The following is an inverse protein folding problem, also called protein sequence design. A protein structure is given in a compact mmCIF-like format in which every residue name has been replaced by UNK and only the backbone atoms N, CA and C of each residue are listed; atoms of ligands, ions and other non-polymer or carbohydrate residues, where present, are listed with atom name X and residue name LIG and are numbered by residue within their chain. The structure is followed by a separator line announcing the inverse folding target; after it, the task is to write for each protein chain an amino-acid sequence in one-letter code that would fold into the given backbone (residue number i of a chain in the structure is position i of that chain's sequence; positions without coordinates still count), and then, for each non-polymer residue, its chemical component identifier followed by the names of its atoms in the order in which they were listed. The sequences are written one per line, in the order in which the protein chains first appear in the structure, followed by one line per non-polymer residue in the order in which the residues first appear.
data_IF_367489647547
#
_entry.id   IF_367489647547
#
_cell.length_a   1.000
_cell.length_b   1.000
_cell.length_c   1.000
_cell.angle_alpha   90.00
_cell.angle_beta   90.00
_cell.angle_gamma   90.00
#
_symmetry.space_group_name_H-M   'P 1'
#
loop_
_entity.id
_entity.type
_entity.pdbx_description
1 polymer ?
#
# COMPACT_ATOMS: atom_id res chain seq x y z
N UNK A 1 21.87 -0.14 -8.93
CA UNK A 1 21.58 -1.66 -8.74
C UNK A 1 20.69 -2.41 -9.69
N UNK A 2 20.72 -3.73 -10.34
CA UNK A 2 19.71 -4.64 -11.04
C UNK A 2 18.86 -4.65 -10.49
N UNK A 3 17.92 -4.32 -11.21
CA UNK A 3 16.16 -4.65 -10.65
C UNK A 3 16.15 -5.62 -10.13
N UNK A 4 15.74 -5.84 -8.59
CA UNK A 4 15.03 -7.21 -8.70
C UNK A 4 13.62 -6.22 -8.90
N UNK A 5 13.34 -7.38 -10.03
CA UNK A 5 12.19 -7.01 -10.63
C UNK A 5 10.74 -6.47 -9.77
N UNK A 6 9.88 -5.97 -10.29
CA UNK A 6 8.80 -5.66 -9.10
C UNK A 6 8.10 -6.73 -8.50
N UNK A 7 7.85 -6.61 -7.26
CA UNK A 7 6.76 -7.78 -6.96
C UNK A 7 5.96 -8.49 -7.41
N UNK A 8 5.78 -9.59 -7.98
CA UNK A 8 4.80 -10.48 -8.70
C UNK A 8 3.35 -9.59 -8.45
N UNK A 9 3.04 -9.41 -7.52
CA UNK A 9 1.64 -9.05 -7.00
C UNK A 9 1.69 -7.39 -8.59
N UNK A 10 2.37 -6.85 -8.32
CA UNK A 10 2.48 -5.69 -8.63
C UNK A 10 3.37 -5.69 -10.44
N UNK A 11 3.54 -7.30 -10.53
CA UNK A 11 4.68 -7.34 -11.84
C UNK A 11 3.14 -7.84 -12.56
N UNK A 12 2.06 -8.31 -12.06
CA UNK A 12 0.28 -8.25 -12.61
C UNK A 12 -0.11 -7.26 -13.36
N UNK A 13 0.08 -6.35 -12.76
CA UNK A 13 -0.76 -4.45 -13.02
C UNK A 13 -0.22 -4.13 -14.39
N UNK A 14 -0.90 -3.48 -15.10
CA UNK A 14 -0.32 -2.83 -16.05
C UNK A 14 0.34 -1.89 -15.99
N UNK A 15 1.50 -1.32 -16.52
CA UNK A 15 2.78 -0.31 -15.90
C UNK A 15 1.65 1.16 -15.72
N UNK A 16 0.96 1.32 -17.10
CA UNK A 16 0.49 2.57 -16.92
C UNK A 16 -1.04 2.70 -15.74
N UNK A 17 -1.23 1.65 -15.15
CA UNK A 17 -1.94 1.49 -14.11
C UNK A 17 -1.61 1.86 -12.62
N UNK A 18 -0.33 1.62 -12.85
CA UNK A 18 0.08 1.68 -10.78
C UNK A 18 0.07 2.93 -10.38
N UNK A 19 -0.13 3.99 -10.66
CA UNK A 19 -0.60 5.29 -9.94
C UNK A 19 -1.70 5.15 -9.00
N UNK A 20 -2.84 4.74 -9.59
CA UNK A 20 -3.86 4.17 -9.04
C UNK A 20 -3.74 3.33 -7.44
N UNK A 21 -2.82 3.04 -7.11
CA UNK A 21 -2.47 2.83 -5.54
C UNK A 21 -2.05 3.73 -4.81
N UNK A 22 -1.90 5.30 -5.33
CA UNK A 22 -1.38 6.08 -4.91
C UNK A 22 -2.04 7.38 -4.70
N UNK A 23 -3.91 7.20 -5.21
CA UNK A 23 -4.73 7.96 -5.05
C UNK A 23 -6.26 7.67 -4.67
N UNK A 24 -6.76 8.26 -3.95
CA UNK A 24 -8.34 7.64 -3.28
C UNK A 24 -9.11 7.14 -4.30
N UNK A 25 -9.25 5.65 -4.84
CA UNK A 25 -10.40 5.32 -5.86
C UNK A 25 -11.72 5.96 -5.86
N UNK A 26 -12.27 6.66 -5.21
CA UNK A 26 -13.14 7.49 -5.73
C UNK A 26 -13.18 8.68 -6.21
N UNK A 27 -11.52 9.33 -6.08
CA UNK A 27 -11.22 10.40 -6.74
C UNK A 27 -10.98 10.11 -8.46
N UNK A 28 -10.63 8.76 -8.96
CA UNK A 28 -10.16 8.20 -10.04
C UNK A 28 -11.74 7.87 -10.47
N UNK A 29 -12.21 8.25 -10.50
CA UNK A 29 -13.63 7.97 -11.24
C UNK A 29 -14.63 9.27 -11.24
N UNK A 30 -15.39 9.66 -12.30
CA UNK A 30 -16.57 10.40 -12.22
C UNK A 30 -17.77 10.15 -11.61
N UNK A 31 -18.44 11.40 -11.58
CA UNK A 31 -19.70 10.67 -11.10
C UNK A 31 -21.04 9.84 -11.77
N UNK A 32 -20.22 10.17 -13.46
CA UNK A 32 -20.93 9.88 -14.46
C UNK A 32 -20.42 8.34 -14.76
N UNK A 33 -19.48 8.06 -14.17
CA UNK A 33 -18.09 6.50 -13.92
C UNK A 33 -17.13 6.85 -14.73
N UNK A 34 -16.64 7.45 -15.37
CA UNK A 34 -15.99 7.94 -16.36
C UNK A 34 -14.24 7.73 -15.65
N UNK A 35 -13.17 6.91 -15.84
CA UNK A 35 -12.23 6.84 -15.64
C UNK A 35 -11.35 8.43 -15.77
N UNK A 36 -10.92 8.76 -14.67
CA UNK A 36 -9.60 9.76 -15.08
C UNK A 36 -8.24 9.08 -14.90
N UNK A 37 -7.53 10.11 -15.91
CA UNK A 37 -6.13 9.86 -15.91
C UNK A 37 -5.17 10.09 -14.73
N UNK A 38 -4.15 9.79 -14.65
CA UNK A 38 -3.09 10.36 -13.55
C UNK A 38 -2.66 11.96 -13.75
N UNK A 39 -2.41 12.33 -14.58
CA UNK A 39 -2.12 13.61 -14.79
C UNK A 39 -3.10 14.53 -13.98
N UNK A 40 -4.15 14.40 -14.19
CA UNK A 40 -5.07 15.15 -13.38
C UNK A 40 -5.02 15.53 -11.57
N UNK A 41 -4.52 14.48 -11.61
CA UNK A 41 -4.16 14.86 -9.82
C UNK A 41 -2.66 15.40 -9.57
N UNK A 42 -1.54 15.38 -9.99
CA UNK A 42 -0.80 16.39 -10.64
C UNK A 42 -0.64 17.71 -11.14
N UNK A 43 -1.59 18.27 -11.67
CA UNK A 43 -2.51 19.76 -11.83
C UNK A 43 -2.39 20.08 -10.47
N UNK A 44 -3.12 19.21 -9.25
CA UNK A 44 -3.37 20.15 -8.01
C UNK A 44 -1.96 20.09 -7.53
N UNK A 45 -0.48 18.85 -7.35
CA UNK A 45 -0.11 19.08 -6.81
C UNK A 45 1.17 18.68 -7.63
N UNK A 46 2.00 19.57 -8.04
CA UNK A 46 2.74 19.60 -9.09
C UNK A 46 4.01 18.27 -8.57
N UNK A 47 4.37 17.18 -9.09
CA UNK A 47 5.57 16.68 -8.93
C UNK A 47 4.81 15.17 -8.34
N UNK A 48 3.37 15.23 -7.40
CA UNK A 48 3.58 14.34 -6.46
C UNK A 48 3.19 12.48 -7.30
N UNK A 49 3.21 12.74 -8.32
CA UNK A 49 3.02 11.26 -9.46
C UNK A 49 4.51 11.11 -9.37
N UNK A 50 5.31 11.66 -9.71
CA UNK A 50 6.86 11.34 -9.58
C UNK A 50 7.54 10.71 -8.61
N UNK A 51 6.69 11.49 -7.77
CA UNK A 51 7.26 11.24 -5.95
C UNK A 51 6.83 9.97 -5.68
N UNK A 52 5.72 9.51 -6.01
CA UNK A 52 5.17 8.28 -5.73
C UNK A 52 5.35 6.99 -6.23
N UNK A 53 5.73 7.51 -7.47
CA UNK A 53 6.46 6.15 -8.93
C UNK A 53 8.15 5.65 -7.91
N UNK A 54 8.69 7.12 -7.73
CA UNK A 54 9.98 7.22 -7.11
C UNK A 54 9.71 6.21 -5.77
N UNK A 55 9.03 6.16 -4.56
CA UNK A 55 8.77 6.18 -3.32
C UNK A 55 7.97 4.64 -3.44
N UNK A 56 7.37 4.04 -4.77
CA UNK A 56 6.98 2.61 -4.92
C UNK A 56 8.14 1.96 -5.38
N UNK A 57 9.14 2.56 -5.73
CA UNK A 57 10.02 1.81 -6.73
C UNK A 57 11.38 1.89 -4.95
N UNK A 58 10.98 2.31 -4.19
CA UNK A 58 11.99 2.46 -2.97
C UNK A 58 11.46 0.82 -2.22
N UNK A 59 9.81 0.96 -1.90
CA UNK A 59 9.18 0.07 -1.43
C UNK A 59 9.51 -1.43 -1.84
N UNK A 60 9.43 -1.68 -3.34
CA UNK A 60 9.94 -3.11 -3.84
C UNK A 60 11.10 -3.40 -3.94
N UNK A 61 12.02 -2.51 -3.74
CA UNK A 61 13.48 -2.50 -3.38
C UNK A 61 13.64 -2.58 -2.23
N UNK A 62 13.22 -2.45 -1.03
CA UNK A 62 12.73 -2.72 0.32
C UNK A 62 11.62 -3.89 0.66
N UNK A 63 11.35 -4.62 0.25
CA UNK A 63 10.52 -5.92 0.61
C UNK A 63 11.22 -7.21 1.73
N UNK A 64 11.86 -6.60 1.29
CA UNK A 64 13.12 -7.83 2.25
C UNK A 64 13.47 -7.63 3.02
N UNK A 65 13.34 -6.52 3.51
CA UNK A 65 13.83 -5.75 4.70
C UNK A 65 12.80 -5.70 5.93
N UNK A 66 13.07 -5.96 7.02
CA UNK A 66 12.37 -5.19 8.03
C UNK A 66 11.80 -4.07 8.38
N UNK A 67 10.42 -3.30 8.62
CA UNK A 67 9.98 -1.88 8.61
C UNK A 67 11.01 -1.31 9.83
N UNK A 68 12.10 -0.35 9.27
CA UNK A 68 12.03 0.63 10.41
C UNK A 68 11.59 2.02 10.66
N UNK A 69 12.07 2.85 11.66
CA UNK A 69 11.01 4.18 11.57
C UNK A 69 12.41 4.86 10.48
N UNK A 70 13.40 4.74 10.36
CA UNK A 70 14.35 4.95 9.34
C UNK A 70 14.26 4.70 7.59
N UNK A 71 13.23 3.51 7.96
CA UNK A 71 12.54 3.09 6.19
C UNK A 71 11.68 4.13 6.26
N UNK A 72 10.57 4.12 7.48
CA UNK A 72 9.57 5.18 7.22
C UNK A 72 10.04 6.61 6.69
N UNK A 73 11.02 7.30 7.39
CA UNK A 73 11.49 8.47 6.59
C UNK A 73 12.01 8.12 5.60
N UNK A 74 12.60 6.95 4.82
CA UNK A 74 13.02 7.02 3.79
C UNK A 74 11.86 7.08 2.79
N UNK A 75 11.17 6.62 2.81
CA UNK A 75 9.66 6.41 2.29
C UNK A 75 8.79 7.56 2.45
N UNK A 76 8.71 8.35 3.39
CA UNK A 76 8.02 9.75 3.15
C UNK A 76 9.06 10.64 2.30
N UNK A 77 10.40 10.31 2.27
CA UNK A 77 11.08 11.21 1.84
C UNK A 77 10.96 11.17 0.20
N UNK A 78 10.92 9.91 -0.04
CA UNK A 78 10.57 9.40 -1.52
C UNK A 78 9.74 10.27 -2.15
N UNK A 79 8.42 10.06 -1.35
CA UNK A 79 7.08 10.35 -1.45
C UNK A 79 6.43 12.21 -1.58
N UNK A 80 7.45 12.87 -0.92
CA UNK A 80 6.94 14.56 -0.83
C UNK A 80 8.58 15.33 -1.55
N UNK A 81 9.31 14.50 -1.99
CA UNK A 81 10.78 15.82 -2.28
C UNK A 81 10.00 15.60 -3.67
N UNK A 82 10.51 16.90 -4.27
CA UNK A 82 9.88 17.32 -5.67
C UNK A 82 8.79 17.84 -6.06
N UNK A 83 7.43 17.45 -5.08
CA UNK A 83 6.14 17.59 -4.55
C UNK A 83 5.68 19.28 -4.34
N UNK A 84 5.15 19.99 -5.30
CA UNK A 84 4.93 21.56 -4.64
C UNK A 84 3.50 21.76 -4.39
N UNK A 85 3.12 22.78 -2.95
CA UNK A 85 1.67 23.06 -2.50
C UNK A 85 1.58 21.75 -1.62
N UNK A 86 2.83 21.42 -1.33
CA UNK A 86 2.70 20.60 0.38
C UNK A 86 2.72 21.65 1.82
N UNK A 87 2.43 21.03 2.56
CA UNK A 87 2.21 22.10 4.07
C UNK A 87 3.52 22.21 4.65
N UNK A 88 5.02 21.99 4.05
CA UNK A 88 6.03 22.11 4.22
C UNK A 88 6.75 23.32 3.80
N UNK A 89 7.28 23.60 4.85
CA UNK A 89 8.49 24.97 5.00
C UNK A 89 9.79 24.81 4.49
N UNK A 90 10.03 25.27 3.86
CA UNK A 90 12.12 25.29 3.45
C UNK A 90 12.99 25.16 4.22
N UNK A 91 12.20 24.68 5.32
CA UNK A 91 13.11 24.04 6.95
C UNK A 91 12.13 23.14 7.17
N UNK A 92 11.67 22.23 6.58
CA UNK A 92 10.94 21.11 7.11
C UNK A 92 12.47 20.05 6.65
N UNK A 93 12.14 18.91 7.44
CA UNK A 93 13.38 18.65 7.01
C UNK A 93 12.78 16.53 6.63
N UNK A 94 13.18 16.19 6.17
CA UNK A 94 12.85 15.20 4.98
C UNK A 94 13.61 13.90 6.41
N UNK A 95 14.75 14.17 7.25
CA UNK A 95 15.16 13.05 7.70
C UNK A 95 14.72 12.80 9.10
N UNK A 96 13.95 13.50 9.33
CA UNK A 96 13.37 13.16 11.41
C UNK A 96 11.81 13.35 10.70
N UNK A 97 11.13 12.69 12.14
CA UNK A 97 9.54 13.08 12.20
C UNK A 97 9.71 14.43 12.76
N UNK A 98 8.28 15.06 12.57
CA UNK A 98 7.76 16.32 13.33
C UNK A 98 8.33 16.33 14.65
N UNK A 99 8.85 17.93 15.55
CA UNK A 99 9.13 17.78 16.25
C UNK A 99 8.27 19.28 17.17
N UNK A 100 7.89 19.09 18.19
CA UNK A 100 6.85 20.03 18.94
C UNK A 100 5.84 20.47 18.46
N UNK A 101 5.38 20.20 16.81
CA UNK A 101 4.61 20.53 16.34
C UNK A 101 3.40 20.15 16.22
N UNK A 102 1.83 20.72 16.62
CA UNK A 102 0.90 20.00 16.39
C UNK A 102 0.11 19.80 15.34
N UNK A 103 -0.37 18.46 15.25
CA UNK A 103 -0.77 17.83 13.40
C UNK A 103 -2.12 17.14 14.03
N UNK A 104 -2.64 17.06 13.26
CA UNK A 104 -4.21 16.39 13.26
C UNK A 104 -4.97 17.25 11.40
N UNK A 105 -6.42 16.19 11.94
CA UNK A 105 -7.45 16.51 10.28
C UNK A 105 -8.84 16.46 11.06
N UNK A 106 -9.20 17.05 9.63
CA UNK A 106 -10.90 17.16 10.55
C UNK A 106 -11.68 15.98 10.28
N UNK A 107 -12.68 15.74 11.28
CA UNK A 107 -13.54 14.65 11.29
C UNK A 107 -14.22 14.62 10.82
N UNK A 108 -14.76 13.60 9.92
CA UNK A 108 -16.56 13.24 9.10
C UNK A 108 -16.33 12.18 9.12
N UNK A 109 -18.10 12.02 9.38
CA UNK A 109 -18.20 10.59 9.88
C UNK A 109 -19.19 10.33 8.80
N UNK A 110 -19.62 8.42 8.71
CA UNK A 110 -19.92 8.03 7.76
C UNK A 110 -21.30 7.97 7.51
N UNK A 111 -22.29 8.55 8.43
CA UNK A 111 -23.50 8.72 8.20
C UNK A 111 -23.89 10.05 7.56
N UNK A 112 -22.85 11.25 7.66
CA UNK A 112 -22.71 12.55 6.49
C UNK A 112 -21.97 12.57 5.10
N UNK A 113 -21.12 11.94 5.26
CA UNK A 113 -20.17 12.81 4.16
C UNK A 113 -19.42 11.17 3.16
N UNK A 114 -20.37 10.29 2.68
CA UNK A 114 -20.37 8.82 1.80
C UNK A 114 -18.86 8.88 2.15
N UNK A 115 -18.20 9.00 0.33
CA UNK A 115 -16.94 8.69 0.37
C UNK A 115 -15.72 9.51 0.83
N UNK A 116 -15.87 10.69 1.52
CA UNK A 116 -14.97 11.14 2.04
C UNK A 116 -14.80 10.92 3.69
N UNK A 117 -15.82 10.19 4.07
CA UNK A 117 -15.82 10.08 5.42
C UNK A 117 -14.63 9.16 5.99
N UNK A 118 -14.32 9.82 7.06
CA UNK A 118 -13.06 9.02 7.61
C UNK A 118 -13.26 8.77 9.26
N UNK A 119 -14.45 8.37 9.52
CA UNK A 119 -15.00 8.53 10.78
C UNK A 119 -15.90 7.21 10.97
N UNK A 120 -16.01 6.34 11.81
CA UNK A 120 -17.09 5.23 12.20
C UNK A 120 -17.46 4.98 13.90
N UNK A 121 -18.86 4.60 13.84
CA UNK A 121 -19.13 4.10 14.92
C UNK A 121 -18.05 3.51 15.59
N UNK A 122 -18.16 2.25 15.22
CA UNK A 122 -17.06 1.51 15.87
C UNK A 122 -15.38 1.76 15.37
N UNK A 123 -15.07 2.28 14.65
CA UNK A 123 -13.67 2.57 15.25
C UNK A 123 -13.70 3.44 15.92
N UNK A 124 -14.71 4.87 15.76
CA UNK A 124 -14.43 5.69 17.75
C UNK A 124 -14.79 5.08 19.12
N UNK A 125 -15.13 3.84 18.63
CA UNK A 125 -14.93 2.67 19.59
C UNK A 125 -14.03 2.18 19.94
N UNK A 126 -13.57 1.77 18.49
CA UNK A 126 -11.78 0.92 19.12
C UNK A 126 -11.01 2.00 19.29
N UNK A 127 -11.20 3.31 19.04
CA UNK A 127 -10.07 4.08 19.44
C UNK A 127 -10.20 4.47 21.06
N UNK A 128 -11.72 4.87 21.08
CA UNK A 128 -12.07 4.95 23.31
C UNK A 128 -11.43 4.21 23.94
N UNK A 129 -11.57 2.87 23.08
CA UNK A 129 -11.54 1.60 24.11
C UNK A 129 -9.26 1.92 24.53
N UNK A 130 -8.92 1.80 23.04
CA UNK A 130 -7.69 1.89 23.40
C UNK A 130 -7.07 2.90 24.37
N UNK A 131 -7.58 4.28 24.09
CA UNK A 131 -7.30 5.31 24.88
C UNK A 131 -7.95 5.13 26.45
N UNK A 132 -8.39 4.59 26.73
CA UNK A 132 -9.11 4.30 27.99
C UNK A 132 -8.19 3.00 28.52
N UNK A 133 -8.15 2.05 27.97
CA UNK A 133 -7.14 1.17 28.46
C UNK A 133 -5.53 1.30 28.73
N UNK A 134 -4.68 2.92 27.96
CA UNK A 134 -3.75 3.10 28.15
C UNK A 134 -3.80 4.82 28.56
N UNK A 135 -4.79 5.44 29.23
CA UNK A 135 -4.53 6.34 30.19
C UNK A 135 -4.81 7.72 28.92
N UNK A 136 -4.73 7.73 27.64
CA UNK A 136 -4.49 8.29 26.71
C UNK A 136 -2.84 8.75 26.65
N UNK A 137 -2.35 7.53 26.60
CA UNK A 137 -0.73 7.33 26.91
C UNK A 137 -0.20 8.61 25.66
N UNK A 138 -1.10 8.80 24.63
CA UNK A 138 -0.33 9.68 23.84
C UNK A 138 -0.78 11.30 23.68
N UNK A 139 -1.70 11.30 24.51
CA UNK A 139 -2.54 12.90 25.21
C UNK A 139 -2.68 13.21 23.52
N UNK A 140 -3.96 12.32 22.71
CA UNK A 140 -4.81 12.45 21.69
C UNK A 140 -5.86 13.71 22.13
N UNK A 141 -6.21 14.33 21.33
CA UNK A 141 -7.20 15.56 21.70
C UNK A 141 -8.19 15.42 20.60
N UNK A 142 -9.51 15.72 20.93
CA UNK A 142 -10.51 15.87 19.58
C UNK A 142 -11.00 17.35 20.11
N UNK A 143 -10.19 18.47 18.97
CA UNK A 143 -11.14 19.63 18.79
C UNK A 143 -11.92 20.21 18.46
N UNK A 144 -12.90 20.42 19.16
CA UNK A 144 -14.06 21.82 18.18
C UNK A 144 -13.52 22.71 17.33
N UNK A 145 -14.98 23.24 16.55
CA UNK A 145 -13.81 24.72 16.40
C UNK A 145 -13.82 25.64 17.18
N UNK A 146 -14.43 25.33 18.54
CA UNK A 146 -14.05 26.46 19.53
C UNK A 146 -12.73 26.56 20.36
N UNK A 147 -12.15 25.53 19.39
CA UNK A 147 -10.78 24.56 20.44
C UNK A 147 -11.25 24.08 21.82
N UNK A 148 -12.20 23.52 22.25
CA UNK A 148 -12.92 23.22 23.48
C UNK A 148 -12.34 21.49 23.06
N UNK A 149 -11.44 20.83 23.76
CA UNK A 149 -11.33 19.25 23.85
C UNK A 149 -12.39 18.25 24.14
N UNK A 150 -13.24 17.79 23.29
CA UNK A 150 -14.48 17.20 23.61
C UNK A 150 -13.87 15.77 24.03
N UNK A 151 -12.61 15.59 23.61
CA UNK A 151 -12.49 13.87 24.30
C UNK A 151 -12.38 13.87 25.54
N UNK A 152 -11.45 15.50 26.02
CA UNK A 152 -11.15 14.87 27.38
C UNK A 152 -12.02 15.18 28.17
N UNK A 153 -13.39 16.34 27.88
CA UNK A 153 -14.42 16.19 28.31
C UNK A 153 -15.34 14.37 28.34
N UNK A 154 -15.79 13.56 27.64
CA UNK A 154 -15.98 12.72 27.35
C UNK A 154 -15.46 11.55 28.36
N UNK A 155 -13.99 11.55 27.98
CA UNK A 155 -13.26 10.83 29.27
C UNK A 155 -13.88 11.34 30.58
N UNK A 156 -13.54 12.54 31.04
CA UNK A 156 -14.26 12.96 32.45
C UNK A 156 -15.28 12.84 32.89
N UNK A 157 -16.29 12.24 31.71
CA UNK A 157 -17.58 11.96 32.08
C UNK A 157 -17.74 10.20 32.56
N UNK A 158 -16.67 9.37 31.72
CA UNK A 158 -16.32 8.42 31.42
C UNK A 158 -16.20 8.22 33.01
N UNK A 159 -15.31 8.59 33.43
CA UNK A 159 -14.53 8.45 35.10
C UNK A 159 -15.48 7.92 35.98
N UNK A 160 -16.32 9.31 36.22
CA UNK A 160 -17.28 9.26 36.72
C UNK A 160 -18.69 8.44 37.06
N UNK A 161 -18.68 7.08 35.96
CA UNK A 161 -19.90 6.28 36.07
C UNK A 161 -19.63 5.47 36.52
N UNK A 162 -19.97 4.60 37.06
CA UNK A 162 -19.93 3.58 37.91
C UNK A 162 -20.11 2.16 36.57
N UNK A 163 -21.12 2.30 36.11
CA UNK A 163 -21.16 1.20 34.97
C UNK A 163 -20.37 1.40 33.58
N UNK A 164 -19.04 0.86 34.02
CA UNK A 164 -18.07 1.05 32.75
C UNK A 164 -18.87 0.98 31.07
N UNK A 165 -19.42 -0.10 31.14
CA UNK A 165 -19.73 -0.48 29.71
C UNK A 165 -20.93 0.73 29.44
N UNK A 166 -21.92 0.83 29.79
CA UNK A 166 -23.14 1.70 29.68
C UNK A 166 -22.36 2.68 29.66
N UNK A 167 -21.13 3.73 30.38
CA UNK A 167 -20.10 4.76 30.37
C UNK A 167 -19.77 5.11 29.10
N UNK A 168 -19.23 3.78 28.54
CA UNK A 168 -18.38 3.70 27.26
C UNK A 168 -19.34 4.08 25.88
N UNK A 169 -20.90 3.86 26.18
CA UNK A 169 -21.93 3.57 24.81
C UNK A 169 -22.40 5.37 24.84
N UNK A 170 -22.44 6.36 26.04
CA UNK A 170 -22.58 7.21 26.27
C UNK A 170 -21.77 8.49 25.77
N UNK A 171 -20.36 8.25 26.09
CA UNK A 171 -18.81 8.96 25.85
C UNK A 171 -19.19 8.79 23.97
N UNK A 172 -19.67 7.62 23.70
CA UNK A 172 -19.48 7.59 22.18
C UNK A 172 -20.73 8.18 21.51
N UNK A 173 -22.13 8.51 21.97
CA UNK A 173 -22.75 9.10 22.05
C UNK A 173 -22.87 10.24 21.40
N UNK A 174 -22.10 10.99 22.53
CA UNK A 174 -21.80 12.26 22.82
C UNK A 174 -21.01 12.68 22.18
N UNK A 175 -19.49 12.05 21.49
CA UNK A 175 -18.71 11.88 20.44
C UNK A 175 -19.28 12.32 18.57
N UNK A 176 -20.00 10.82 18.97
CA UNK A 176 -20.42 11.31 17.78
C UNK A 176 -21.65 12.58 17.26
N UNK A 177 -22.61 12.78 18.44
CA UNK A 177 -23.22 13.57 18.33
C UNK A 177 -22.03 15.33 18.15
N UNK A 178 -21.71 15.84 19.05
CA UNK A 178 -20.60 16.63 18.74
C UNK A 178 -19.82 16.47 17.24
N UNK A 179 -19.20 15.58 16.82
CA UNK A 179 -18.82 15.46 15.41
C UNK A 179 -19.72 15.83 14.32
N UNK A 180 -20.85 15.21 14.75
CA UNK A 180 -21.67 15.11 13.38
C UNK A 180 -22.21 16.93 13.55
N UNK A 181 -22.25 17.43 14.46
CA UNK A 181 -23.07 19.04 14.36
C UNK A 181 -22.27 19.97 14.37
N UNK A 182 -20.86 19.53 14.75
CA UNK A 182 -19.77 21.06 15.19
C UNK A 182 -18.60 19.78 14.45
N UNK A 183 -17.74 21.37 13.49
CA UNK A 183 -16.49 20.88 13.09
C UNK A 183 -15.61 20.63 14.10
N UNK A 184 -15.26 19.29 13.88
CA UNK A 184 -14.40 18.54 15.14
C UNK A 184 -13.09 18.36 14.38
N UNK A 185 -11.50 17.99 14.80
CA UNK A 185 -10.24 18.20 14.62
C UNK A 185 -9.91 17.38 15.30
N UNK A 186 -9.32 15.68 14.82
CA UNK A 186 -8.15 15.05 15.67
C UNK A 186 -7.07 15.74 15.70
N UNK A 187 -6.48 15.33 16.92
CA UNK A 187 -4.90 16.66 16.94
C UNK A 187 -4.07 15.11 18.29
N UNK A 188 -2.97 14.75 17.09
CA UNK A 188 -1.60 14.18 17.98
C UNK A 188 -0.94 15.39 18.41
N UNK A 189 -0.43 15.16 19.39
CA UNK A 189 -0.20 16.98 20.38
C UNK A 189 1.56 16.60 20.17
N UNK A 190 1.85 17.74 20.29
CA UNK A 190 3.78 18.18 20.42
C UNK A 190 4.35 17.49 20.69
N UNK A 191 4.98 16.37 20.03
CA UNK A 191 6.06 15.32 20.55
C UNK A 191 7.38 15.75 20.06
N UNK A 192 8.40 15.55 20.72
CA UNK A 192 9.50 15.80 19.97
C UNK A 192 10.10 14.35 19.17
N UNK A 193 10.54 14.51 18.02
CA UNK A 193 10.90 13.68 16.95
C UNK A 193 11.53 12.33 17.74
N UNK A 194 12.48 12.39 18.71
CA UNK A 194 12.92 11.28 19.55
C UNK A 194 11.82 10.49 20.11
N UNK A 195 10.45 10.78 20.73
CA UNK A 195 9.43 10.62 21.56
C UNK A 195 8.60 10.11 20.24
N UNK A 196 8.34 10.51 19.20
CA UNK A 196 7.79 9.79 18.09
C UNK A 196 8.73 8.75 17.65
N UNK A 197 9.86 8.67 17.10
CA UNK A 197 10.64 7.76 16.99
C UNK A 197 10.75 5.96 17.44
N UNK A 198 10.95 6.81 19.11
CA UNK A 198 10.69 5.90 20.25
C UNK A 198 9.35 4.85 20.27
N UNK A 199 8.08 5.83 19.93
CA UNK A 199 7.26 5.01 20.33
C UNK A 199 6.70 4.34 18.74
N UNK A 200 7.18 5.10 17.65
CA UNK A 200 6.96 4.10 16.19
C UNK A 200 7.45 2.78 16.31
N UNK A 201 9.05 2.98 16.62
CA UNK A 201 10.20 1.62 17.20
C UNK A 201 9.44 0.47 18.25
N UNK A 202 8.71 1.04 19.24
CA UNK A 202 8.04 0.03 19.90
C UNK A 202 6.41 -0.43 19.26
N UNK A 203 5.93 0.02 18.78
CA UNK A 203 4.94 -0.16 17.53
C UNK A 203 5.23 -1.06 16.90
N UNK A 204 6.36 -1.00 16.50
CA UNK A 204 7.27 -2.04 15.08
C UNK A 204 7.71 -3.52 15.48
N UNK A 205 7.97 -2.80 17.01
CA UNK A 205 8.25 -3.93 17.84
C UNK A 205 7.53 -5.40 18.16
N UNK A 206 6.21 -4.25 18.65
CA UNK A 206 5.35 -5.32 19.17
C UNK A 206 4.66 -6.37 17.70
N UNK A 207 4.18 -5.10 16.56
CA UNK A 207 4.08 -5.84 15.53
C UNK A 207 4.89 -7.21 14.92
N UNK A 208 5.96 -7.05 15.11
CA UNK A 208 6.62 -8.08 14.74
C UNK A 208 6.66 -9.64 15.52
N UNK A 209 6.15 -8.96 17.08
CA UNK A 209 6.12 -10.14 17.85
C UNK A 209 4.72 -10.69 17.71
N UNK A 210 3.72 -9.77 17.37
CA UNK A 210 2.50 -10.71 16.97
C UNK A 210 2.43 -11.33 15.80
N UNK A 211 3.24 -10.48 14.83
CA UNK A 211 3.17 -11.39 13.22
C UNK A 211 3.74 -12.92 13.66
N UNK A 212 4.75 -12.83 14.58
CA UNK A 212 5.26 -14.40 14.83
C UNK A 212 4.78 -15.43 15.73
N UNK A 213 3.67 -15.33 16.03
CA UNK A 213 2.62 -15.17 17.18
C UNK A 213 0.90 -15.95 16.27
N UNK A 214 0.93 -15.08 15.14
CA UNK A 214 -0.23 -15.55 14.55
C UNK A 214 -0.21 -16.84 13.20
N UNK A 215 -1.36 -17.78 12.74
CA UNK A 215 -1.07 -18.18 11.79
C UNK A 215 -2.37 -17.56 10.65
N UNK A 216 -2.89 -17.54 11.03
CA UNK A 216 -4.42 -17.22 10.25
C UNK A 216 -4.04 -15.79 9.61
N UNK A 217 -4.43 -15.96 8.42
CA UNK A 217 -4.15 -14.77 7.06
C UNK A 217 -5.22 -13.82 7.42
N UNK A 218 -6.24 -13.46 8.13
CA UNK A 218 -7.18 -12.48 8.83
C UNK A 218 -6.56 -12.05 10.03
N UNK A 219 -5.85 -12.90 10.77
CA UNK A 219 -5.14 -12.36 12.04
C UNK A 219 -3.85 -11.33 11.19
N UNK A 220 -3.11 -12.11 10.69
CA UNK A 220 -2.06 -11.21 10.02
C UNK A 220 -2.18 -10.05 9.58
N UNK A 221 -3.97 -9.82 9.04
CA UNK A 221 -4.26 -8.67 8.11
C UNK A 221 -4.21 -7.63 9.26
N UNK A 222 -5.21 -8.31 10.72
CA UNK A 222 -5.24 -7.58 11.40
C UNK A 222 -4.19 -6.84 12.17
N UNK A 223 -2.94 -7.73 12.44
CA UNK A 223 -1.47 -6.98 12.82
C UNK A 223 -1.16 -6.14 11.71
N UNK A 224 -1.49 -6.18 10.81
CA UNK A 224 -0.93 -4.75 10.02
C UNK A 224 -1.59 -4.02 9.83
N UNK A 225 -2.80 -3.91 9.39
CA UNK A 225 -3.87 -2.91 9.92
C UNK A 225 -3.85 -2.12 11.17
N UNK A 226 -3.59 -2.88 12.71
CA UNK A 226 -3.22 -2.32 14.04
C UNK A 226 -2.07 -1.61 13.35
N UNK A 227 -1.01 -1.89 13.47
CA UNK A 227 0.51 -1.16 13.24
C UNK A 227 0.00 -0.20 12.34
N UNK A 228 -0.64 0.09 11.00
CA UNK A 228 -0.67 1.57 10.49
C UNK A 228 -1.39 2.40 10.79
N UNK A 229 -2.52 1.97 11.57
CA UNK A 229 -3.20 2.92 11.92
C UNK A 229 -3.68 3.21 13.31
N UNK A 230 -1.83 2.76 14.16
CA UNK A 230 -1.36 3.13 15.51
C UNK A 230 -0.46 4.18 14.88
N UNK A 231 0.41 4.34 13.87
CA UNK A 231 1.53 4.89 13.80
C UNK A 231 1.03 6.44 12.53
N UNK A 232 -0.77 5.85 12.08
CA UNK A 232 -1.45 7.11 11.29
C UNK A 232 -1.98 7.90 12.34
N UNK A 233 -2.83 6.96 12.97
CA UNK A 233 -3.09 8.32 14.44
C UNK A 233 -1.73 9.14 14.99
N UNK A 234 -0.57 8.64 15.41
CA UNK A 234 0.29 9.41 16.10
C UNK A 234 1.17 10.67 14.90
N UNK A 235 0.52 10.36 13.68
CA UNK A 235 0.81 11.54 12.87
C UNK A 235 2.29 12.14 12.66
N UNK A 236 3.05 11.14 12.54
CA UNK A 236 4.44 11.90 12.52
C UNK A 236 5.05 12.64 12.13
N UNK A 237 4.33 13.11 10.67
CA UNK A 237 4.28 13.85 9.48
C UNK A 237 3.76 15.05 9.96
N UNK A 238 4.20 16.70 9.43
CA UNK A 238 3.48 17.86 9.42
C UNK A 238 2.40 17.21 8.09
N UNK A 239 3.01 16.76 7.24
CA UNK A 239 2.14 16.57 5.73
C UNK A 239 2.94 15.35 5.39
N UNK A 240 1.65 14.44 4.66
CA UNK A 240 1.91 13.53 3.85
C UNK A 240 1.64 12.09 4.86
N UNK A 241 1.48 12.02 5.58
CA UNK A 241 1.18 10.83 6.72
C UNK A 241 0.38 10.10 5.79
N UNK A 242 -0.86 10.00 5.19
CA UNK A 242 -1.94 9.19 4.62
C UNK A 242 -0.94 8.33 3.16
N UNK A 243 -0.54 9.26 2.63
CA UNK A 243 0.31 8.55 1.36
C UNK A 243 1.94 7.89 1.91
N UNK A 244 2.42 7.80 3.01
CA UNK A 244 3.97 7.22 3.43
C UNK A 244 3.27 5.96 4.17
N UNK A 245 1.97 6.21 4.89
CA UNK A 245 1.72 5.27 6.27
C UNK A 245 0.67 4.26 5.11
N UNK A 246 -0.41 4.94 4.81
CA UNK A 246 -1.51 3.99 4.27
C UNK A 246 -1.28 3.66 2.77
N UNK A 247 -0.81 4.46 2.15
CA UNK A 247 -0.68 4.13 0.49
C UNK A 247 0.62 3.36 0.38
N UNK A 248 2.11 3.45 1.28
CA UNK A 248 3.20 3.18 0.91
C UNK A 248 3.30 1.55 1.86
N UNK A 249 3.45 2.38 3.39
CA UNK A 249 3.61 1.53 4.11
C UNK A 249 2.63 0.06 4.31
N UNK A 250 1.67 0.21 4.17
CA UNK A 250 0.27 -0.55 4.20
C UNK A 250 0.53 -1.63 2.91
N UNK A 251 0.56 -0.93 2.03
CA UNK A 251 0.68 -2.06 0.99
C UNK A 251 2.22 -2.63 0.65
N UNK A 252 3.65 -2.48 1.46
CA UNK A 252 4.42 -3.02 1.57
C UNK A 252 4.27 -4.16 2.65
N UNK A 253 3.76 -4.19 4.02
CA UNK A 253 3.57 -4.84 4.83
C UNK A 253 2.57 -5.71 4.19
N UNK A 254 1.29 -5.48 3.30
CA UNK A 254 0.51 -6.76 3.02
C UNK A 254 1.54 -7.67 1.80
N UNK A 255 2.22 -7.19 1.13
CA UNK A 255 2.90 -7.54 0.11
C UNK A 255 3.63 -8.90 0.99
N UNK A 256 4.73 -7.98 1.96
CA UNK A 256 5.95 -8.54 2.76
C UNK A 256 5.43 -9.90 3.04
N UNK A 257 4.11 -10.01 3.76
CA UNK A 257 3.66 -11.32 3.80
C UNK A 257 2.68 -11.79 3.16
N UNK A 258 2.63 -11.63 2.01
CA UNK A 258 2.25 -12.81 0.88
C UNK A 258 1.06 -11.85 0.08
N UNK A 259 0.80 -10.78 0.94
CA UNK A 259 -0.95 -10.44 0.48
C UNK A 259 -0.64 -9.54 -1.10
N UNK A 260 -1.62 -9.40 -1.85
CA UNK A 260 -1.56 -8.54 -2.88
C UNK A 260 -1.60 -6.97 -1.80
N UNK A 261 -0.73 -6.04 -3.33
CA UNK A 261 -1.14 -4.74 -2.82
C UNK A 261 -2.87 -4.33 -2.99
N UNK A 262 -3.40 -3.43 -2.26
CA UNK A 262 -4.49 -3.11 -2.50
C UNK A 262 -4.59 -1.64 -3.21
N UNK A 263 -5.56 -1.17 -3.41
CA UNK A 263 -6.53 -0.01 -4.16
C UNK A 263 -7.75 0.57 -3.29
N UNK A 264 -7.40 1.50 -2.08
CA UNK A 264 -8.34 1.85 -1.25
C UNK A 264 -9.28 2.76 -1.50
N UNK A 265 -10.44 2.49 -1.46
CA UNK A 265 -11.36 3.57 -1.76
C UNK A 265 -10.83 4.78 -1.29
N UNK A 266 -11.17 5.19 0.21
CA UNK A 266 -10.52 6.08 0.65
C UNK A 266 -9.43 5.69 1.78
N UNK A 267 -8.19 6.20 1.63
CA UNK A 267 -7.54 5.66 2.73
C UNK A 267 -7.18 6.34 4.01
N UNK A 268 -7.79 7.75 3.82
CA UNK A 268 -8.00 8.43 5.16
C UNK A 268 -9.03 8.08 6.42
N UNK A 269 -9.48 6.66 6.06
CA UNK A 269 -10.23 6.16 7.06
C UNK A 269 -9.37 5.21 8.06
N UNK A 270 -8.29 5.36 7.84
CA UNK A 270 -7.14 4.46 8.51
C UNK A 270 -7.27 4.59 9.60
N UNK A 271 -8.02 5.79 10.51
CA UNK A 271 -7.40 6.64 11.84
C UNK A 271 -8.54 6.17 12.69
N UNK A 272 -10.50 6.27 12.14
CA UNK A 272 -11.38 6.20 13.04
C UNK A 272 -12.47 5.24 12.10
N UNK A 273 -11.70 4.10 11.40
CA UNK A 273 -12.52 3.04 11.14
C UNK A 273 -12.20 1.72 12.23
N UNK A 274 -12.95 0.90 12.15
CA UNK A 274 -12.89 -0.36 12.76
C UNK A 274 -12.20 -0.83 11.83
N UNK A 275 -11.20 -2.13 13.21
CA UNK A 275 -10.12 -2.97 12.13
C UNK A 275 -10.72 -4.31 11.37
N UNK A 276 -12.00 -4.29 11.33
CA UNK A 276 -12.93 -5.25 10.27
C UNK A 276 -13.45 -4.77 9.50
N UNK A 277 -13.81 -3.22 9.48
CA UNK A 277 -14.29 -2.28 8.09
C UNK A 277 -12.97 -2.15 7.13
N UNK A 278 -11.73 -1.72 7.69
CA UNK A 278 -10.51 -1.52 7.15
C UNK A 278 -9.92 -2.48 6.18
N UNK A 279 -10.35 -3.89 7.26
CA UNK A 279 -10.40 -5.24 6.56
C UNK A 279 -10.70 -5.47 5.02
N UNK A 280 -11.98 -4.80 5.42
CA UNK A 280 -13.06 -4.84 4.17
C UNK A 280 -12.66 -3.95 3.42
N UNK A 281 -12.53 -3.05 3.55
CA UNK A 281 -11.81 -1.92 2.89
C UNK A 281 -10.44 -2.65 1.74
N UNK A 282 -9.43 -3.07 2.76
CA UNK A 282 -8.91 -3.85 2.05
C UNK A 282 -9.36 -5.10 0.61
N UNK A 283 -10.13 -5.84 1.31
CA UNK A 283 -10.25 -7.03 0.40
C UNK A 283 -10.94 -6.36 -0.36
N UNK A 284 -11.95 -5.70 -0.50
CA UNK A 284 -12.59 -4.63 -1.71
C UNK A 284 -11.45 -4.05 -2.43
N UNK A 285 -10.37 -3.30 -2.01
CA UNK A 285 -9.58 -2.64 -3.06
C UNK A 285 -8.48 -3.55 -3.85
N UNK A 286 -8.77 -4.81 -3.39
CA UNK A 286 -8.02 -6.21 -3.90
C UNK A 286 -9.25 -6.83 -5.12
N UNK A 287 -10.21 -6.62 -5.24
CA UNK A 287 -10.97 -6.57 -6.27
C UNK A 287 -11.06 -6.11 -7.06
N UNK A 288 -11.06 -4.50 -6.70
CA UNK A 288 -11.13 -3.45 -7.65
C UNK A 288 -9.38 -3.20 -8.41
N UNK A 289 -8.51 -4.02 -7.26
CA UNK A 289 -7.30 -4.25 -8.45
C UNK A 289 -7.17 -5.24 -9.47
N UNK A 290 -7.98 -6.00 -9.52
CA UNK A 290 -8.26 -6.77 -10.67
C UNK A 290 -8.50 -6.47 -11.75
N UNK A 291 -9.21 -5.19 -12.02
CA UNK A 291 -9.33 -4.45 -13.54
C UNK A 291 -8.59 -4.24 -13.78
N UNK A 292 -7.20 -4.04 -12.60
CA UNK A 292 -5.78 -3.35 -14.01
C UNK A 292 -5.01 -4.43 -13.90
N UNK A 293 -5.42 -5.67 -13.74
CA UNK A 293 -4.07 -7.00 -14.31
C UNK A 293 -4.43 -7.29 -15.38
N UNK A 294 -3.11 -8.03 -16.30
CA UNK A 294 -3.25 -8.44 -17.16
C UNK A 294 -4.17 -10.00 -16.73
N UNK A 295 -4.80 -10.81 -17.64
CA UNK A 295 -5.24 -11.98 -17.43
C UNK A 295 -4.02 -12.85 -17.88
N UNK A 296 -3.48 -12.68 -18.37
CA UNK A 296 -2.01 -13.58 -18.68
C UNK A 296 -1.26 -13.53 -17.48
N UNK A 297 -0.64 -12.56 -16.87
CA UNK A 297 -0.02 -12.84 -15.65
C UNK A 297 -0.64 -13.12 -14.76
N UNK A 298 -1.91 -13.34 -14.79
CA UNK A 298 -2.38 -14.01 -13.60
C UNK A 298 -2.59 -15.97 -13.75
N UNK A 299 -2.15 -16.41 -14.60
CA UNK A 299 -1.78 -17.05 -14.93
C UNK A 299 -0.42 -18.22 -13.96
N UNK A 300 -0.27 -19.24 -13.46
CA UNK A 300 0.64 -19.73 -12.45
C UNK A 300 2.25 -20.24 -13.41
N UNK A 301 1.79 -20.65 -14.32
CA UNK A 301 2.78 -20.73 -15.51
C UNK A 301 3.71 -19.36 -16.14
N UNK A 302 2.36 -18.07 -16.11
CA UNK A 302 3.28 -16.24 -16.47
C UNK A 302 4.47 -16.71 -14.87
N UNK A 303 3.80 -16.79 -13.92
CA UNK A 303 4.17 -16.12 -12.59
C UNK A 303 5.52 -17.09 -12.36
N UNK A 304 5.61 -18.41 -12.51
CA UNK A 304 6.89 -19.42 -12.81
C UNK A 304 8.34 -18.57 -13.92
N UNK A 305 7.57 -18.71 -14.77
CA UNK A 305 8.54 -17.87 -16.08
C UNK A 305 8.93 -16.21 -15.91
N UNK A 306 8.05 -15.67 -14.55
CA UNK A 306 9.23 -14.25 -14.49
C UNK A 306 9.46 -14.95 -13.16
N UNK A 307 9.56 -15.41 -12.37
CA UNK A 307 10.79 -15.89 -11.09
C UNK A 307 11.72 -16.61 -11.64
N UNK A 308 11.58 -17.15 -12.85
CA UNK A 308 12.90 -17.45 -13.33
C UNK A 308 13.88 -16.80 -13.99
N UNK A 309 13.00 -15.80 -14.29
CA UNK A 309 13.98 -14.15 -15.13
C UNK A 309 14.58 -13.91 -13.80
N UNK A 310 13.83 -13.83 -12.46
CA UNK A 310 14.68 -13.31 -11.37
C UNK A 310 15.58 -14.33 -10.97
N UNK A 311 15.49 -15.24 -11.00
CA UNK A 311 16.74 -16.47 -10.84
C UNK A 311 17.83 -15.99 -11.83
N UNK A 312 17.76 -16.22 -12.88
CA UNK A 312 18.84 -15.58 -13.99
C UNK A 312 19.70 -14.30 -13.21
N UNK A 313 18.79 -12.94 -13.25
CA UNK A 313 19.48 -11.85 -12.89
C UNK A 313 20.25 -12.47 -11.61
N UNK A 314 19.86 -13.24 -10.44
CA UNK A 314 20.49 -13.80 -9.16
C UNK A 314 21.69 -14.18 -9.57
N UNK A 315 21.61 -15.43 -10.43
CA UNK A 315 22.72 -15.93 -10.91
C UNK A 315 23.80 -15.30 -12.14
N UNK A 316 23.29 -14.36 -12.75
CA UNK A 316 24.25 -13.42 -13.32
C UNK A 316 25.12 -12.76 -12.29
N UNK A 317 24.80 -12.18 -11.34
CA UNK A 317 24.96 -11.61 -10.20
C UNK A 317 26.35 -12.20 -9.46
N UNK A 318 26.38 -13.48 -9.58
CA UNK A 318 27.34 -14.58 -8.76
C UNK A 318 28.16 -14.83 -9.81
N UNK A 319 28.57 -14.71 -11.05
CA UNK A 319 28.97 -15.38 -12.01
C UNK A 319 29.79 -14.42 -12.43
N UNK A 320 30.83 -14.35 -12.31
CA UNK A 320 31.98 -14.09 -12.85
C UNK A 320 32.45 -14.03 -14.71
N UNK A 321 32.02 -15.60 -14.76
CA UNK A 321 32.16 -15.50 -16.42
C UNK A 321 30.54 -15.68 -17.45
N UNK A 322 29.94 -15.79 -16.70
CA UNK A 322 28.76 -15.01 -17.68
C UNK A 322 27.92 -14.71 -17.40
N UNK A 323 27.78 -13.05 -16.53
CA UNK A 323 27.42 -12.40 -16.66
C UNK A 323 26.81 -11.89 -17.39
N UNK A 324 27.30 -10.95 -18.12
CA UNK A 324 26.90 -10.22 -19.58
C UNK A 324 25.55 -11.55 -20.08
N UNK A 325 26.22 -12.58 -20.73
CA UNK A 325 25.11 -13.41 -21.45
C UNK A 325 23.91 -13.80 -20.32
N UNK A 326 23.70 -13.90 -19.30
CA UNK A 326 22.86 -14.41 -18.63
C UNK A 326 21.94 -13.16 -18.38
N UNK A 327 22.83 -11.96 -17.94
CA UNK A 327 21.84 -10.71 -17.95
C UNK A 327 21.17 -10.19 -19.51
N UNK A 328 21.39 -10.75 -20.07
CA UNK A 328 20.81 -10.30 -21.77
C UNK A 328 19.58 -11.32 -21.61
N UNK A 329 19.73 -12.38 -21.10
CA UNK A 329 19.00 -13.55 -21.19
C UNK A 329 17.48 -13.18 -20.29
N UNK A 330 17.68 -12.95 -18.95
CA UNK A 330 17.02 -12.46 -18.12
C UNK A 330 16.27 -10.77 -18.65
N UNK A 331 16.83 -9.99 -19.19
CA UNK A 331 16.30 -8.63 -19.81
C UNK A 331 15.65 -8.90 -21.09
N UNK A 332 15.69 -9.99 -21.76
CA UNK A 332 14.96 -10.66 -23.29
C UNK A 332 13.55 -11.14 -22.57
N UNK A 333 14.07 -11.83 -21.06
CA UNK A 333 12.71 -12.83 -20.93
C UNK A 333 12.11 -11.83 -20.86
N UNK A 334 12.42 -10.72 -19.32
CA UNK A 334 11.73 -10.04 -18.52
C UNK A 334 10.94 -9.07 -19.90
N UNK A 335 11.26 -8.35 -20.99
CA UNK A 335 10.84 -7.67 -21.83
C UNK A 335 9.76 -8.66 -22.50
N UNK A 336 10.03 -9.46 -22.88
CA UNK A 336 8.88 -10.77 -23.15
C UNK A 336 7.75 -10.78 -22.45
N UNK A 337 7.84 -10.94 -21.10
CA UNK A 337 7.07 -10.55 -20.25
C UNK A 337 5.75 -9.45 -20.31
N UNK A 338 6.73 -8.88 -20.40
CA UNK A 338 6.43 -7.05 -20.07
C UNK A 338 5.04 -7.44 -21.63
N UNK A 339 6.10 -7.22 -22.78
CA UNK A 339 5.37 -7.70 -23.69
C UNK A 339 3.66 -8.51 -24.30
N UNK A 340 4.12 -9.73 -23.11
CA UNK A 340 2.91 -10.42 -22.91
C UNK A 340 1.79 -10.23 -22.22
N UNK A 341 1.84 -8.93 -21.22
CA UNK A 341 0.96 -8.41 -20.41
C UNK A 341 -0.45 -8.05 -20.99
N UNK A 342 0.11 -7.03 -21.85
CA UNK A 342 -0.77 -6.16 -23.02
C UNK A 342 -1.30 -7.48 -23.99
N UNK A 343 -1.12 -8.61 -23.94
CA UNK A 343 -1.49 -9.02 -25.26
C UNK A 343 -2.82 -9.57 -24.89
N UNK A 344 -3.75 -10.41 -25.84
CA UNK A 344 -4.77 -10.89 -26.06
C UNK A 344 -4.28 -12.42 -25.78
N UNK A 345 -5.04 -13.87 -25.74
CA UNK A 345 -4.78 -15.01 -25.41
C UNK A 345 -3.85 -15.28 -26.83
N UNK A 346 -4.23 -15.48 -27.71
CA UNK A 346 -3.61 -15.73 -28.97
C UNK A 346 -2.81 -15.14 -29.58
N UNK A 347 -2.87 -13.57 -29.30
CA UNK A 347 -1.13 -12.69 -29.51
C UNK A 347 0.00 -12.87 -28.61
N UNK A 348 -0.54 -13.39 -27.46
CA UNK A 348 0.48 -14.15 -26.66
C UNK A 348 1.25 -15.15 -27.14
N UNK A 349 0.32 -15.98 -27.66
CA UNK A 349 0.78 -17.68 -28.34
C UNK A 349 1.62 -17.10 -29.58
N UNK A 350 1.15 -16.35 -30.63
CA UNK A 350 2.32 -15.84 -31.61
C UNK A 350 3.25 -14.95 -31.37
N UNK A 351 3.26 -14.38 -30.20
CA UNK A 351 4.83 -13.47 -29.67
C UNK A 351 5.80 -14.68 -29.21
N UNK A 352 4.87 -15.62 -28.11
CA UNK A 352 6.21 -16.62 -27.25
C UNK A 352 6.39 -17.41 -28.61
N UNK A 353 5.97 -18.08 -29.70
CA UNK A 353 6.16 -19.05 -31.07
C UNK A 353 7.77 -18.04 -31.84
N UNK A 354 7.33 -16.46 -32.07
CA UNK A 354 8.44 -15.62 -32.76
C UNK A 354 9.78 -15.41 -31.70
N UNK A 355 9.80 -15.61 -30.36
CA UNK A 355 10.77 -15.43 -29.69
C UNK A 355 11.18 -17.19 -29.13
N UNK A 356 10.48 -17.74 -29.60
CA UNK A 356 10.80 -19.30 -28.97
C UNK A 356 12.23 -19.56 -29.91
N UNK A 357 12.20 -19.11 -30.95
CA UNK A 357 13.77 -19.31 -32.18
C UNK A 357 14.82 -18.65 -31.07
N UNK A 358 14.70 -17.41 -31.03
CA UNK A 358 15.84 -16.89 -29.78
C UNK A 358 16.62 -17.39 -28.54
N UNK A 359 15.27 -18.22 -27.86
CA UNK A 359 15.63 -18.69 -26.53
C UNK A 359 16.06 -20.43 -26.83
N UNK A 360 15.89 -20.82 -28.12
CA UNK A 360 16.71 -21.80 -28.67
C UNK A 360 18.53 -22.67 -28.61
N UNK A 361 18.61 -20.99 -29.00
CA UNK A 361 19.90 -21.29 -29.58
C UNK A 361 21.24 -21.07 -28.48
N UNK A 362 20.37 -20.85 -26.96
CA UNK A 362 21.44 -21.11 -25.59
C UNK A 362 21.77 -22.79 -25.38
N UNK A 363 22.17 -23.44 -26.47
CA UNK A 363 22.09 -24.74 -25.64
C UNK A 363 22.23 -25.52 -24.12
N UNK A 364 21.47 -25.30 -23.67
CA UNK A 364 21.90 -25.87 -22.30
C UNK A 364 23.15 -25.71 -21.13
N UNK A 365 23.91 -24.56 -21.45
CA UNK A 365 25.02 -24.17 -20.66
C UNK A 365 24.65 -23.52 -19.36
N UNK A 366 23.99 -22.31 -19.62
CA UNK A 366 23.66 -21.89 -18.46
C UNK A 366 22.23 -22.65 -17.25
N UNK A 367 21.53 -23.42 -18.15
CA UNK A 367 20.72 -24.38 -16.94
C UNK A 367 21.21 -25.53 -16.20
N UNK A 368 22.69 -25.93 -16.86
CA UNK A 368 23.88 -27.10 -16.32
C UNK A 368 24.73 -26.31 -15.46
N UNK A 369 25.68 -25.32 -16.30
CA UNK A 369 26.30 -24.29 -15.12
C UNK A 369 25.81 -23.67 -13.92
N UNK A 370 24.35 -23.62 -13.89
CA UNK A 370 23.57 -22.99 -12.64
C UNK A 370 22.68 -23.48 -12.18
N UNK A 371 22.74 -24.83 -12.15
CA UNK A 371 21.74 -26.09 -11.63
C UNK A 371 20.00 -25.76 -11.99
N UNK A 372 19.83 -25.39 -12.63
CA UNK A 372 18.24 -24.59 -13.27
C UNK A 372 17.72 -26.30 -13.43
N UNK A 373 16.77 -26.22 -12.50
CA UNK A 373 15.97 -27.78 -13.23
C UNK A 373 15.50 -27.89 -14.45
N UNK A 374 14.90 -26.65 -14.91
CA UNK A 374 14.47 -26.33 -16.14
C UNK A 374 14.68 -25.53 -17.90
N UNK A 375 14.42 -25.31 -18.38
CA UNK A 375 14.90 -24.38 -19.55
C UNK A 375 13.94 -23.59 -20.01
N UNK A 376 14.16 -22.04 -20.18
CA UNK A 376 13.53 -21.35 -21.12
C UNK A 376 12.23 -21.97 -21.76
N UNK A 377 12.93 -22.50 -22.79
CA UNK A 377 12.08 -23.12 -23.81
C UNK A 377 11.35 -24.06 -22.87
N UNK A 378 11.10 -24.70 -22.13
CA UNK A 378 10.39 -25.44 -21.77
C UNK A 378 9.09 -24.92 -20.96
N UNK A 379 9.17 -23.77 -20.33
CA UNK A 379 8.58 -22.67 -19.28
C UNK A 379 7.95 -22.00 -20.53
N UNK A 380 8.49 -21.33 -21.28
CA UNK A 380 7.43 -20.83 -22.38
C UNK A 380 6.41 -21.53 -23.00
N UNK A 381 6.77 -22.84 -23.73
CA UNK A 381 6.03 -23.63 -24.05
C UNK A 381 4.65 -23.90 -23.02
N UNK A 382 4.70 -24.28 -22.04
CA UNK A 382 3.89 -24.92 -20.96
C UNK A 382 3.34 -23.56 -20.87
N UNK A 383 3.74 -21.76 -20.34
CA UNK A 383 3.21 -20.95 -20.76
C UNK A 383 2.14 -20.99 -22.16
N UNK A 384 2.59 -21.35 -22.94
CA UNK A 384 1.89 -21.24 -24.31
C UNK A 384 0.77 -22.29 -24.38
N UNK A 385 1.18 -23.18 -23.85
CA UNK A 385 -0.11 -24.31 -23.70
C UNK A 385 -1.59 -23.87 -22.26
N UNK A 386 -1.14 -23.17 -21.71
CA UNK A 386 -2.20 -22.40 -20.62
C UNK A 386 -2.63 -21.30 -21.38
N UNK A 387 -2.61 -20.72 -22.10
CA UNK A 387 -2.94 -19.71 -22.97
C UNK A 387 -3.77 -20.41 -24.29
N UNK A 388 -3.43 -21.81 -24.92
CA UNK A 388 -4.29 -22.29 -25.67
C UNK A 388 -5.53 -22.53 -24.86
N UNK A 389 -5.22 -23.13 -23.32
CA UNK A 389 -6.84 -23.35 -22.62
C UNK A 389 -7.49 -22.40 -21.95
N UNK A 390 -6.77 -21.01 -22.42
CA UNK A 390 -7.67 -19.65 -21.73
C UNK A 390 -8.84 -19.50 -22.42
N UNK A 391 -10.45 -19.86 -21.72
CA UNK A 391 -11.42 -19.32 -22.41
C UNK A 391 -11.10 -17.86 -23.13
N UNK A 392 -11.85 -18.25 -24.33
CA UNK A 392 -11.78 -16.99 -24.88
C UNK A 392 -12.88 -15.72 -24.50
N UNK A 393 -12.40 -15.23 -23.56
CA UNK A 393 -12.82 -13.33 -22.78
C UNK A 393 -12.88 -12.52 -24.35
N UNK A 394 -14.07 -12.44 -24.91
CA UNK A 394 -14.25 -11.51 -25.94
C UNK A 394 -14.39 -10.07 -24.90
N UNK A 395 -13.06 -9.65 -24.33
CA UNK A 395 -13.06 -8.61 -23.53
C UNK A 395 -12.64 -7.39 -24.46
N UNK A 396 -13.86 -6.53 -24.87
CA UNK A 396 -13.73 -5.32 -25.83
C UNK A 396 -13.18 -4.56 -25.03
N UNK A 397 -12.21 -4.42 -24.66
CA UNK A 397 -11.13 -3.03 -23.99
C UNK A 397 -11.74 -2.05 -25.03
N UNK A 398 -12.97 -1.18 -24.63
CA UNK A 398 -12.97 -0.13 -25.42
C UNK A 398 -12.15 1.05 -24.71
N UNK A 399 -10.63 1.19 -25.88
CA UNK A 399 -9.90 2.08 -25.12
C UNK A 399 -10.45 3.73 -25.49
N UNK A 400 -11.63 3.77 -25.26
CA UNK A 400 -12.06 4.86 -25.48
C UNK A 400 -13.36 5.64 -24.81
N UNK A 401 -12.35 5.39 -23.11
CA UNK A 401 -13.73 6.06 -22.45
C UNK A 401 -12.32 7.04 -21.26
#
# INVERSE_FOLDING_TARGET
MPRASANYEYAKIFADEIWRFYIDYYRQVTKDGKQKGSLLFDVEEPGYMAAMLKAHQLLNDTLHKKLTPQLILQLYRAALEGVSKTNLEEFDRFDRFRSNDLSGFWLKLNTTDGDEANVSREGLREFLQEVLANGNENRFEILSNNSVDVLKEALSQYEKKLDKKQALEEILDFLEDKIKNTKCKFVSPGMTHKVIEEKITCYLLQYEKKLRHVSSDQNKLDVIIELVQKIERLHPFIDGNCRTLVMLVLNRELIRNGFKPTMLWNPNRFDFFASEELRQDIIDGWVLTKKYQSEIANLNTYKTVYEYADKLYTEAHKSVFHKDATTKKAESLEKLLQDLKAKSPQEGIELIQTNLRTFKSSRGLTTRLFGLDTTTQNLLKTLMNDLENMPSTSITIDMNT
#
